data_IF_269589477665
#
_entry.id   IF_269589477665
#
_cell.length_a   1.000
_cell.length_b   1.000
_cell.length_c   1.000
_cell.angle_alpha   90.00
_cell.angle_beta   90.00
_cell.angle_gamma   90.00
#
_symmetry.space_group_name_H-M   'P 1'
#
loop_
_entity.id
_entity.type
_entity.pdbx_description
1 polymer ?
2 polymer ?
3 water ?
#
# COMPACT_ATOMS: atom_id res chain seq x y z
N UNK A 9 14.10 6.78 -15.92
CA UNK A 9 13.28 5.66 -15.49
C UNK A 9 13.15 5.61 -13.98
N UNK A 10 12.09 4.94 -13.51
CA UNK A 10 11.83 4.75 -12.09
C UNK A 10 12.06 3.30 -11.68
N UNK A 11 11.81 2.38 -12.60
CA UNK A 11 12.29 1.02 -12.40
C UNK A 11 13.42 0.81 -13.40
N UNK A 12 14.62 0.97 -12.88
CA UNK A 12 15.80 1.22 -13.68
C UNK A 12 16.68 -0.02 -13.78
N UNK A 13 16.07 -1.18 -13.58
CA UNK A 13 16.78 -2.44 -13.63
C UNK A 13 17.96 -2.53 -12.69
N UNK A 14 17.76 -2.09 -11.45
CA UNK A 14 18.78 -2.21 -10.43
C UNK A 14 18.30 -3.25 -9.41
N UNK A 15 19.15 -3.60 -8.45
CA UNK A 15 18.74 -4.48 -7.37
C UNK A 15 18.21 -3.65 -6.23
N UNK A 16 17.08 -4.08 -5.67
CA UNK A 16 16.48 -3.44 -4.49
C UNK A 16 17.51 -3.26 -3.36
N UNK A 17 17.62 -2.05 -2.82
CA UNK A 17 18.39 -1.87 -1.62
C UNK A 17 17.48 -1.94 -0.40
N UNK A 18 16.76 -0.86 -0.11
CA UNK A 18 15.82 -0.91 1.00
C UNK A 18 14.37 -0.66 0.60
N UNK A 19 13.48 -0.95 1.54
CA UNK A 19 12.12 -0.47 1.50
C UNK A 19 11.99 0.50 2.63
N UNK A 20 11.97 1.78 2.31
CA UNK A 20 11.99 2.83 3.32
C UNK A 20 10.63 3.08 3.95
N UNK A 21 9.58 3.08 3.15
CA UNK A 21 8.31 3.59 3.68
C UNK A 21 7.17 3.12 2.79
N UNK A 22 5.94 3.30 3.21
CA UNK A 22 4.84 2.98 2.31
C UNK A 22 3.68 3.98 2.43
N UNK A 23 2.84 4.03 1.40
CA UNK A 23 1.62 4.87 1.46
C UNK A 23 0.50 4.25 0.63
N UNK A 24 -0.63 4.05 1.29
CA UNK A 24 -1.74 3.35 0.67
C UNK A 24 -2.69 4.32 0.02
N UNK A 25 -2.83 4.21 -1.30
CA UNK A 25 -3.89 4.91 -2.05
C UNK A 25 -4.77 3.86 -2.73
N UNK A 26 -5.36 4.18 -3.88
CA UNK A 26 -5.99 3.16 -4.71
C UNK A 26 -5.00 2.03 -4.91
N UNK A 27 -3.74 2.39 -5.07
CA UNK A 27 -2.69 1.41 -5.06
C UNK A 27 -1.81 1.66 -3.85
N UNK A 28 -1.22 0.59 -3.34
CA UNK A 28 -0.24 0.70 -2.29
C UNK A 28 1.10 1.06 -2.92
N UNK A 29 1.78 2.04 -2.34
CA UNK A 29 3.08 2.44 -2.86
C UNK A 29 4.16 2.15 -1.85
N UNK A 30 5.28 1.66 -2.34
CA UNK A 30 6.44 1.47 -1.51
C UNK A 30 7.46 2.45 -1.96
N UNK A 31 8.07 3.09 -0.99
CA UNK A 31 9.15 4.01 -1.22
C UNK A 31 10.46 3.31 -0.89
N UNK A 32 11.16 2.99 -1.98
CA UNK A 32 12.35 2.16 -1.96
C UNK A 32 13.58 2.85 -2.52
N UNK A 33 14.75 2.45 -2.00
CA UNK A 33 16.01 2.85 -2.62
C UNK A 33 16.58 1.68 -3.40
N UNK A 34 17.49 1.99 -4.33
CA UNK A 34 18.19 0.96 -5.11
C UNK A 34 19.70 0.98 -4.81
N UNK A 35 20.39 -0.11 -5.14
CA UNK A 35 21.81 -0.25 -4.79
C UNK A 35 22.74 0.60 -5.65
N UNK A 36 23.33 1.59 -5.00
CA UNK A 36 24.22 2.55 -5.64
C UNK A 36 23.60 3.89 -5.96
N UNK A 37 22.29 4.03 -5.75
CA UNK A 37 21.48 5.06 -6.42
C UNK A 37 21.24 6.41 -5.70
N UNK A 38 21.14 6.40 -4.37
CA UNK A 38 20.91 7.62 -3.57
C UNK A 38 19.51 8.25 -3.73
N UNK A 39 18.71 7.74 -4.67
CA UNK A 39 17.36 8.29 -4.81
C UNK A 39 16.27 7.28 -4.36
N UNK A 40 15.15 7.83 -3.92
CA UNK A 40 14.00 7.06 -3.48
C UNK A 40 12.95 7.08 -4.58
N UNK A 41 12.31 5.94 -4.78
CA UNK A 41 11.31 5.80 -5.82
C UNK A 41 10.02 5.30 -5.19
N UNK A 42 8.92 5.82 -5.71
CA UNK A 42 7.61 5.28 -5.40
C UNK A 42 7.40 4.17 -6.40
N UNK A 43 7.08 2.99 -5.91
CA UNK A 43 6.87 1.85 -6.78
C UNK A 43 5.63 1.16 -6.31
N UNK A 44 4.71 0.85 -7.22
CA UNK A 44 3.51 0.14 -6.79
C UNK A 44 3.82 -1.21 -6.15
N UNK A 45 3.10 -1.48 -5.07
CA UNK A 45 3.26 -2.71 -4.29
C UNK A 45 3.31 -3.98 -5.13
N UNK A 46 2.40 -4.09 -6.09
CA UNK A 46 2.27 -5.28 -6.91
C UNK A 46 3.56 -5.61 -7.66
N UNK A 47 4.12 -4.59 -8.30
CA UNK A 47 5.36 -4.76 -9.04
C UNK A 47 6.48 -5.28 -8.15
N UNK A 48 6.73 -4.52 -7.09
CA UNK A 48 7.84 -4.81 -6.20
C UNK A 48 7.65 -6.19 -5.57
N UNK A 49 6.40 -6.56 -5.32
CA UNK A 49 6.06 -7.75 -4.57
C UNK A 49 6.17 -8.97 -5.45
N UNK A 50 6.02 -8.81 -6.75
CA UNK A 50 6.34 -9.94 -7.60
C UNK A 50 7.86 -10.02 -7.72
N UNK A 51 8.49 -8.89 -7.97
CA UNK A 51 9.93 -8.85 -8.18
C UNK A 51 10.75 -9.35 -6.97
N UNK A 52 10.50 -8.77 -5.80
CA UNK A 52 11.21 -9.10 -4.55
C UNK A 52 10.22 -9.46 -3.44
N UNK A 53 9.54 -10.61 -3.57
CA UNK A 53 8.44 -10.97 -2.66
C UNK A 53 8.88 -11.19 -1.21
N UNK A 54 10.17 -11.22 -0.91
CA UNK A 54 10.58 -11.57 0.45
C UNK A 54 10.96 -10.35 1.29
N UNK A 55 11.76 -9.45 0.71
CA UNK A 55 12.09 -8.20 1.39
C UNK A 55 10.82 -7.34 1.66
N UNK A 56 9.78 -7.52 0.85
CA UNK A 56 8.51 -6.89 1.11
C UNK A 56 7.89 -7.34 2.43
N UNK A 57 7.67 -8.66 2.53
CA UNK A 57 7.03 -9.25 3.71
C UNK A 57 7.86 -8.92 4.91
N UNK A 58 9.18 -8.98 4.76
CA UNK A 58 10.05 -8.47 5.80
C UNK A 58 9.64 -7.07 6.21
N UNK A 59 9.47 -6.18 5.24
CA UNK A 59 9.13 -4.79 5.57
C UNK A 59 7.83 -4.65 6.35
N UNK A 60 6.81 -5.41 5.95
CA UNK A 60 5.53 -5.31 6.63
C UNK A 60 5.45 -6.07 7.96
N UNK A 61 6.29 -7.10 8.12
CA UNK A 61 6.26 -7.87 9.35
C UNK A 61 7.05 -7.19 10.46
N UNK A 62 8.21 -6.64 10.10
CA UNK A 62 9.09 -6.01 11.08
C UNK A 62 8.98 -4.49 11.08
N UNK B 16 -8.27 -22.40 5.79
CA UNK B 16 -7.97 -21.25 4.93
C UNK B 16 -7.72 -21.70 3.51
N UNK B 17 -8.44 -21.12 2.55
CA UNK B 17 -8.25 -21.52 1.15
C UNK B 17 -7.57 -20.43 0.32
N UNK B 18 -8.12 -19.22 0.33
CA UNK B 18 -7.61 -18.17 -0.54
C UNK B 18 -7.20 -16.92 0.22
N UNK B 19 -6.16 -16.27 -0.28
CA UNK B 19 -5.83 -14.93 0.13
C UNK B 19 -6.16 -13.99 -1.04
N UNK B 20 -7.20 -13.20 -0.85
CA UNK B 20 -7.86 -12.47 -1.95
C UNK B 20 -7.21 -11.16 -2.34
N UNK B 21 -6.74 -10.42 -1.36
CA UNK B 21 -6.36 -9.04 -1.57
C UNK B 21 -5.71 -8.55 -0.29
N UNK B 22 -5.20 -7.33 -0.31
CA UNK B 22 -4.63 -6.78 0.91
C UNK B 22 -4.69 -5.25 0.94
N UNK B 23 -4.69 -4.69 2.13
CA UNK B 23 -4.69 -3.24 2.28
C UNK B 23 -3.83 -2.84 3.46
N UNK B 24 -3.03 -1.79 3.31
CA UNK B 24 -2.32 -1.21 4.46
C UNK B 24 -3.07 -0.04 5.09
N UNK B 25 -3.32 -0.09 6.39
CA UNK B 25 -3.64 1.13 7.12
C UNK B 25 -2.63 1.39 8.24
N UNK B 26 -2.74 0.64 9.33
CA UNK B 26 -1.67 0.72 10.32
C UNK B 26 -0.73 -0.46 10.06
N UNK B 27 -1.34 -1.65 10.06
CA UNK B 27 -0.65 -2.87 9.64
C UNK B 27 -1.10 -3.23 8.24
N UNK B 28 -0.40 -4.19 7.64
CA UNK B 28 -0.91 -4.73 6.39
C UNK B 28 -1.98 -5.75 6.76
N UNK B 29 -3.03 -5.78 5.97
CA UNK B 29 -4.12 -6.71 6.20
C UNK B 29 -4.33 -7.56 4.98
N UNK B 30 -4.57 -8.83 5.21
CA UNK B 30 -5.01 -9.73 4.17
C UNK B 30 -6.52 -9.91 4.27
N UNK B 31 -7.16 -10.03 3.13
CA UNK B 31 -8.55 -10.40 3.11
C UNK B 31 -8.69 -11.85 2.67
N UNK B 32 -9.01 -12.69 3.63
CA UNK B 32 -8.96 -14.13 3.44
C UNK B 32 -10.31 -14.77 3.56
N UNK B 33 -10.41 -15.98 3.03
CA UNK B 33 -11.60 -16.79 3.18
C UNK B 33 -11.21 -18.17 3.67
N UNK B 34 -12.15 -18.86 4.31
CA UNK B 34 -11.88 -20.23 4.72
C UNK B 34 -12.77 -21.20 4.00
N UNK B 39 -17.75 -16.05 4.28
CA UNK B 39 -17.47 -14.64 4.48
C UNK B 39 -16.00 -14.29 4.28
N UNK B 40 -15.75 -13.07 3.84
CA UNK B 40 -14.40 -12.54 3.70
C UNK B 40 -13.97 -11.85 4.99
N UNK B 41 -12.76 -12.11 5.45
CA UNK B 41 -12.32 -11.47 6.66
C UNK B 41 -11.06 -10.65 6.44
N UNK B 42 -10.84 -9.66 7.30
CA UNK B 42 -9.65 -8.83 7.23
C UNK B 42 -8.79 -9.07 8.46
N UNK B 43 -7.54 -9.47 8.24
CA UNK B 43 -6.65 -9.88 9.32
C UNK B 43 -5.23 -9.40 9.09
N UNK B 44 -4.54 -8.94 10.15
CA UNK B 44 -3.11 -8.61 9.98
C UNK B 44 -2.33 -9.74 9.32
N UNK B 45 -1.54 -9.39 8.31
CA UNK B 45 -0.78 -10.37 7.54
C UNK B 45 0.15 -11.17 8.44
N UNK B 46 0.62 -10.57 9.52
CA UNK B 46 1.52 -11.23 10.47
C UNK B 46 0.92 -12.52 11.03
N UNK B 47 -0.26 -12.35 11.60
CA UNK B 47 -1.02 -13.42 12.19
C UNK B 47 -1.26 -14.54 11.19
N UNK B 48 -1.87 -14.22 10.06
CA UNK B 48 -2.12 -15.23 9.05
C UNK B 48 -0.83 -15.88 8.57
N UNK B 49 0.26 -15.13 8.61
CA UNK B 49 1.52 -15.57 8.03
C UNK B 49 2.13 -16.69 8.87
N UNK B 50 2.23 -16.46 10.18
CA UNK B 50 2.82 -17.50 11.02
C UNK B 50 2.05 -18.82 10.90
N UNK B 51 0.73 -18.73 10.82
CA UNK B 51 -0.14 -19.90 10.73
C UNK B 51 -0.04 -20.58 9.36
N UNK B 52 -0.19 -19.80 8.30
CA UNK B 52 -0.11 -20.33 6.94
C UNK B 52 0.91 -19.59 6.07
N UNK B 53 2.21 -19.76 6.37
CA UNK B 53 3.27 -19.02 5.67
C UNK B 53 3.32 -19.27 4.17
N UNK B 54 3.06 -20.50 3.75
CA UNK B 54 3.02 -20.85 2.33
C UNK B 54 2.13 -19.93 1.51
N UNK B 55 0.85 -19.93 1.86
CA UNK B 55 -0.17 -19.26 1.08
C UNK B 55 0.09 -17.76 1.11
N UNK B 56 0.70 -17.28 2.18
CA UNK B 56 1.07 -15.88 2.24
C UNK B 56 2.19 -15.54 1.24
N UNK B 57 3.36 -16.20 1.33
CA UNK B 57 4.46 -15.89 0.39
C UNK B 57 3.99 -16.06 -1.06
N UNK B 58 3.20 -17.09 -1.29
CA UNK B 58 2.56 -17.37 -2.58
C UNK B 58 1.66 -16.23 -3.08
N UNK B 59 0.85 -15.71 -2.16
CA UNK B 59 0.05 -14.56 -2.50
C UNK B 59 0.94 -13.40 -2.90
N UNK B 60 1.94 -13.10 -2.07
CA UNK B 60 2.83 -11.99 -2.38
C UNK B 60 3.54 -12.15 -3.72
N UNK B 61 3.78 -13.39 -4.17
CA UNK B 61 4.32 -13.57 -5.52
C UNK B 61 3.26 -14.13 -6.49
N UNK C 5 13.49 8.93 10.69
CA UNK C 5 13.50 9.34 9.29
C UNK C 5 13.63 10.87 9.14
N UNK C 6 14.59 11.30 8.34
CA UNK C 6 14.82 12.73 8.09
C UNK C 6 15.07 12.98 6.59
N UNK C 7 14.13 12.49 5.80
CA UNK C 7 14.09 12.61 4.34
C UNK C 7 13.85 14.04 3.88
N UNK C 8 14.51 14.44 2.79
CA UNK C 8 14.35 15.79 2.25
C UNK C 8 13.16 15.92 1.32
N UNK C 9 12.56 17.12 1.34
CA UNK C 9 11.28 17.33 0.71
C UNK C 9 11.36 17.20 -0.81
N UNK C 10 12.48 17.58 -1.41
CA UNK C 10 12.73 17.31 -2.83
C UNK C 10 12.52 15.83 -3.21
N UNK C 11 12.96 14.94 -2.32
CA UNK C 11 12.81 13.50 -2.52
C UNK C 11 11.34 13.09 -2.37
N UNK C 12 10.67 13.63 -1.35
CA UNK C 12 9.23 13.43 -1.18
C UNK C 12 8.45 13.87 -2.44
N UNK C 13 8.77 15.06 -2.96
CA UNK C 13 8.15 15.52 -4.18
C UNK C 13 8.47 14.65 -5.37
N UNK C 14 9.70 14.18 -5.48
CA UNK C 14 10.04 13.31 -6.60
C UNK C 14 9.17 12.04 -6.53
N UNK C 15 8.86 11.63 -5.31
CA UNK C 15 8.00 10.48 -5.12
C UNK C 15 6.56 10.77 -5.51
N UNK C 16 6.06 11.92 -5.06
CA UNK C 16 4.71 12.31 -5.39
C UNK C 16 4.54 12.45 -6.89
N UNK C 17 5.58 12.93 -7.56
CA UNK C 17 5.51 13.12 -9.00
C UNK C 17 5.47 11.75 -9.69
N UNK C 18 6.24 10.80 -9.14
CA UNK C 18 6.19 9.40 -9.61
C UNK C 18 4.81 8.78 -9.37
N UNK C 19 4.17 9.17 -8.28
CA UNK C 19 2.83 8.68 -7.96
C UNK C 19 1.83 9.21 -9.01
N UNK C 20 1.89 10.50 -9.29
CA UNK C 20 1.00 11.13 -10.26
C UNK C 20 1.18 10.48 -11.62
N UNK C 21 2.43 10.22 -11.96
CA UNK C 21 2.73 9.56 -13.23
C UNK C 21 2.17 8.14 -13.30
N UNK C 22 2.17 7.43 -12.18
CA UNK C 22 1.75 6.02 -12.18
C UNK C 22 0.24 5.92 -12.25
N UNK C 23 -0.44 6.76 -11.49
CA UNK C 23 -1.90 6.76 -11.50
C UNK C 23 -2.50 7.58 -12.64
N UNK C 24 -1.85 8.69 -12.99
CA UNK C 24 -2.45 9.64 -13.92
C UNK C 24 -3.33 10.68 -13.25
N UNK C 25 -3.07 11.95 -13.55
CA UNK C 25 -3.82 13.07 -12.97
C UNK C 25 -5.30 12.95 -13.17
N UNK C 26 -5.68 12.50 -14.37
CA UNK C 26 -7.08 12.35 -14.73
C UNK C 26 -7.78 11.28 -13.91
N UNK C 27 -7.07 10.70 -12.95
CA UNK C 27 -7.59 9.58 -12.19
C UNK C 27 -8.51 10.02 -11.07
N UNK C 28 -8.31 11.25 -10.61
CA UNK C 28 -9.08 11.77 -9.48
C UNK C 28 -9.42 13.21 -9.76
N UNK C 29 -10.37 13.74 -9.00
CA UNK C 29 -10.57 15.17 -8.96
C UNK C 29 -9.44 15.80 -8.15
N UNK C 30 -9.28 17.11 -8.25
CA UNK C 30 -8.25 17.82 -7.52
C UNK C 30 -8.52 17.79 -6.01
N UNK C 31 -9.78 17.71 -5.61
CA UNK C 31 -10.14 17.66 -4.20
C UNK C 31 -9.55 16.40 -3.57
N UNK C 32 -9.79 15.30 -4.28
CA UNK C 32 -9.31 13.98 -3.96
C UNK C 32 -7.80 13.96 -3.88
N UNK C 33 -7.16 14.41 -4.96
CA UNK C 33 -5.71 14.49 -5.03
C UNK C 33 -5.16 15.24 -3.83
N UNK C 34 -5.78 16.36 -3.47
CA UNK C 34 -5.33 17.12 -2.30
C UNK C 34 -5.45 16.36 -1.00
N UNK C 35 -6.58 15.69 -0.79
CA UNK C 35 -6.76 14.95 0.46
C UNK C 35 -5.67 13.88 0.61
N UNK C 36 -5.48 13.11 -0.46
CA UNK C 36 -4.39 12.14 -0.49
C UNK C 36 -3.00 12.76 -0.37
N UNK C 37 -2.76 13.91 -0.98
CA UNK C 37 -1.48 14.56 -0.86
C UNK C 37 -1.19 15.01 0.58
N UNK C 38 -2.23 15.43 1.28
CA UNK C 38 -2.06 15.86 2.64
C UNK C 38 -1.76 14.59 3.47
N UNK C 39 -2.41 13.48 3.10
CA UNK C 39 -2.12 12.23 3.77
C UNK C 39 -0.72 11.69 3.48
N UNK C 40 -0.25 11.91 2.27
CA UNK C 40 1.08 11.55 1.86
C UNK C 40 2.11 12.29 2.65
N UNK C 41 1.84 13.55 2.97
CA UNK C 41 2.79 14.31 3.77
C UNK C 41 2.81 13.86 5.22
N UNK C 42 1.63 13.71 5.82
CA UNK C 42 1.61 13.31 7.22
C UNK C 42 2.10 11.87 7.38
N UNK C 43 2.16 11.16 6.26
CA UNK C 43 2.71 9.82 6.17
C UNK C 43 4.15 9.68 6.66
N UNK C 44 5.04 10.54 6.16
CA UNK C 44 6.44 10.53 6.59
C UNK C 44 6.55 10.90 8.07
N UNK C 45 5.53 11.57 8.59
CA UNK C 45 5.56 12.04 9.97
C UNK C 45 5.23 10.91 10.95
N UNK D 7 -17.11 -9.76 -5.92
CA UNK D 7 -17.23 -9.55 -4.48
C UNK D 7 -18.29 -8.49 -4.17
N UNK D 8 -19.09 -8.74 -3.14
CA UNK D 8 -20.24 -7.89 -2.85
C UNK D 8 -19.84 -6.66 -2.04
N UNK D 9 -20.50 -5.52 -2.32
CA UNK D 9 -20.14 -4.23 -1.75
C UNK D 9 -20.36 -4.20 -0.27
N UNK D 10 -21.44 -4.83 0.17
CA UNK D 10 -21.65 -5.02 1.58
C UNK D 10 -20.43 -5.71 2.24
N UNK D 11 -19.85 -6.70 1.56
CA UNK D 11 -18.70 -7.43 2.10
C UNK D 11 -17.43 -6.58 2.22
N UNK D 12 -17.12 -5.88 1.13
CA UNK D 12 -16.01 -4.94 1.12
C UNK D 12 -16.19 -3.92 2.24
N UNK D 13 -17.42 -3.41 2.38
CA UNK D 13 -17.77 -2.48 3.45
C UNK D 13 -17.51 -3.04 4.84
N UNK D 14 -17.89 -4.30 5.03
CA UNK D 14 -17.67 -4.97 6.31
C UNK D 14 -16.17 -5.04 6.59
N UNK D 15 -15.39 -5.24 5.53
CA UNK D 15 -13.94 -5.30 5.66
C UNK D 15 -13.34 -3.92 5.99
N UNK D 16 -13.75 -2.86 5.29
CA UNK D 16 -13.29 -1.48 5.58
C UNK D 16 -13.60 -1.11 7.02
N UNK D 17 -14.77 -1.51 7.52
CA UNK D 17 -15.09 -1.23 8.92
C UNK D 17 -14.25 -2.10 9.85
N UNK D 18 -13.97 -3.35 9.45
CA UNK D 18 -13.10 -4.22 10.23
C UNK D 18 -11.66 -3.69 10.38
N UNK D 19 -11.17 -3.05 9.32
CA UNK D 19 -9.86 -2.40 9.32
C UNK D 19 -9.85 -1.18 10.20
N UNK D 20 -10.84 -0.32 9.99
CA UNK D 20 -10.94 0.93 10.73
C UNK D 20 -11.05 0.70 12.22
N UNK D 21 -11.74 -0.37 12.61
CA UNK D 21 -11.89 -0.69 14.02
C UNK D 21 -10.57 -1.00 14.73
N UNK D 22 -9.66 -1.68 14.05
CA UNK D 22 -8.37 -2.05 14.65
C UNK D 22 -7.34 -0.93 14.51
N UNK D 27 -9.81 8.82 14.27
CA UNK D 27 -10.44 10.06 13.85
C UNK D 27 -10.03 10.46 12.43
N UNK D 28 -11.03 10.68 11.59
CA UNK D 28 -10.86 11.07 10.19
C UNK D 28 -11.90 12.16 9.96
N UNK D 29 -11.68 13.03 8.99
CA UNK D 29 -12.74 13.94 8.56
C UNK D 29 -13.76 13.17 7.72
N UNK D 30 -14.93 13.76 7.50
CA UNK D 30 -15.98 13.12 6.75
C UNK D 30 -15.55 12.94 5.29
N UNK D 31 -14.86 13.96 4.78
CA UNK D 31 -14.32 13.99 3.42
C UNK D 31 -13.11 13.04 3.29
N UNK D 32 -12.24 13.04 4.28
CA UNK D 32 -11.14 12.07 4.31
C UNK D 32 -11.68 10.66 4.25
N UNK D 33 -12.60 10.35 5.17
CA UNK D 33 -13.19 9.04 5.26
C UNK D 33 -13.73 8.62 3.89
N UNK D 34 -14.50 9.50 3.26
CA UNK D 34 -15.05 9.16 1.95
C UNK D 34 -13.99 8.95 0.85
N UNK D 35 -13.01 9.84 0.80
CA UNK D 35 -11.98 9.76 -0.23
C UNK D 35 -11.13 8.49 -0.09
N UNK D 36 -10.69 8.23 1.13
CA UNK D 36 -9.90 7.05 1.49
C UNK D 36 -10.69 5.76 1.28
N UNK D 37 -11.97 5.78 1.64
CA UNK D 37 -12.81 4.63 1.36
C UNK D 37 -13.00 4.36 -0.14
N UNK D 38 -13.07 5.41 -0.95
CA UNK D 38 -13.18 5.18 -2.38
C UNK D 38 -11.87 4.65 -2.98
N UNK D 39 -10.75 5.14 -2.47
CA UNK D 39 -9.47 4.59 -2.91
C UNK D 39 -9.37 3.14 -2.46
N UNK D 40 -9.99 2.89 -1.32
CA UNK D 40 -10.09 1.55 -0.78
C UNK D 40 -10.86 0.64 -1.72
N UNK D 41 -11.96 1.14 -2.29
CA UNK D 41 -12.74 0.30 -3.20
C UNK D 41 -12.05 0.07 -4.54
N UNK D 42 -11.55 1.12 -5.17
CA UNK D 42 -10.90 0.86 -6.44
C UNK D 42 -9.59 0.11 -6.26
N UNK D 43 -9.08 0.04 -5.03
CA UNK D 43 -7.94 -0.85 -4.74
C UNK D 43 -8.29 -2.30 -5.12
N UNK D 44 -9.48 -2.72 -4.70
CA UNK D 44 -10.04 -3.99 -5.13
C UNK D 44 -10.21 -3.93 -6.64
#
# INVERSE_FOLDING_TARGET
GPGSTEPFGLDRGLELDKVLHCYQMKELFLFVTWKGCSSIDAVPMKYIREAYPLQVIEFFQSGSGSGS
GPGSTEPFGLDRGLELDKVLHCYQMKELFLFVTWKGCSSIDAVPMKYIREAYPLQVIEFFQSGSGSGS
MENLAKIRMSQKLACWQQILTTLGTSSMSEQEWNTFFRGFLESWQNPYCIQTSCDPSIPL
MENLAKIRMSQKLACWQQILTTLGTSSMSEQEWNTFFRGFLESWQNPYCIQTSCDPSIPL
#
